data_IF_392359364697
#
_entry.id   IF_392359364697
#
_cell.length_a   1.000
_cell.length_b   1.000
_cell.length_c   1.000
_cell.angle_alpha   90.00
_cell.angle_beta   90.00
_cell.angle_gamma   90.00
#
_symmetry.space_group_name_H-M   'P 1'
#
loop_
_entity.id
_entity.type
_entity.pdbx_description
1 polymer ?
#
# COMPACT_ATOMS: atom_id res chain seq x y z
N UNK A 1 27.04 10.54 -6.84
CA UNK A 1 27.38 9.50 -6.66
C UNK A 1 27.61 8.41 -6.23
N UNK A 2 27.84 9.04 -5.26
CA UNK A 2 28.16 7.82 -3.87
C UNK A 2 26.48 7.38 -3.68
N UNK A 3 25.58 8.12 -4.18
CA UNK A 3 24.11 7.70 -3.97
C UNK A 3 24.13 6.50 -4.33
N UNK A 4 24.25 5.40 -4.94
CA UNK A 4 24.05 4.43 -5.09
C UNK A 4 24.29 3.26 -4.95
N UNK A 5 25.35 3.78 -3.61
CA UNK A 5 26.17 2.57 -3.40
C UNK A 5 25.98 2.27 -1.65
N UNK A 6 25.02 3.36 -1.35
CA UNK A 6 24.39 3.47 0.27
C UNK A 6 23.72 2.19 0.25
N UNK A 7 23.25 1.23 -0.46
CA UNK A 7 22.14 1.08 -0.65
C UNK A 7 22.00 0.10 0.74
N UNK A 8 22.46 -1.25 0.27
CA UNK A 8 22.35 -2.38 1.11
C UNK A 8 22.63 -2.09 2.75
N UNK A 9 23.63 -1.93 3.06
CA UNK A 9 23.80 -1.78 4.78
C UNK A 9 22.76 -0.76 5.30
N UNK A 10 22.48 0.68 4.75
CA UNK A 10 22.10 1.13 5.49
C UNK A 10 20.30 0.90 5.24
N UNK A 11 19.72 0.36 4.36
CA UNK A 11 18.70 -0.11 4.05
C UNK A 11 18.34 -0.96 4.89
N UNK A 12 18.97 -2.22 5.11
CA UNK A 12 18.99 -3.38 6.56
C UNK A 12 19.06 -2.59 7.74
N UNK A 13 19.40 -1.46 7.83
CA UNK A 13 19.59 -1.20 9.40
C UNK A 13 18.53 -0.36 9.62
N UNK A 14 17.86 0.50 8.64
CA UNK A 14 16.63 1.76 8.62
C UNK A 14 15.47 0.40 8.56
N UNK A 15 15.12 -0.93 7.93
CA UNK A 15 14.02 -2.03 8.12
C UNK A 15 14.73 -2.33 9.30
N UNK A 16 15.51 -2.94 10.39
CA UNK A 16 15.61 -3.51 11.40
C UNK A 16 15.16 -2.23 12.52
N UNK A 17 15.30 -1.09 12.57
CA UNK A 17 15.54 -0.13 13.67
C UNK A 17 14.30 -0.31 13.54
N UNK A 18 13.03 -0.36 12.34
CA UNK A 18 11.58 -0.21 12.02
C UNK A 18 11.04 -1.16 12.88
N UNK A 19 11.66 -2.35 12.68
CA UNK A 19 11.16 -3.62 13.31
C UNK A 19 11.12 -3.57 14.99
N UNK A 20 12.25 -2.61 14.85
CA UNK A 20 12.39 -2.45 16.84
C UNK A 20 11.60 -0.91 16.89
N UNK A 21 10.54 -0.58 16.45
CA UNK A 21 10.18 0.40 16.84
C UNK A 21 10.68 1.52 16.94
N UNK A 22 11.76 1.94 15.97
CA UNK A 22 12.41 3.10 16.44
C UNK A 22 12.14 4.28 15.70
N UNK A 23 11.55 5.19 16.25
CA UNK A 23 10.73 6.23 15.27
C UNK A 23 11.69 7.15 14.75
N UNK A 24 13.38 6.92 14.95
CA UNK A 24 14.45 7.39 14.11
C UNK A 24 14.64 6.69 12.80
N UNK A 25 14.11 5.15 12.93
CA UNK A 25 14.43 4.38 11.95
C UNK A 25 13.03 4.80 10.68
N UNK A 26 11.98 4.71 11.44
CA UNK A 26 10.72 5.11 10.44
C UNK A 26 10.85 6.05 9.99
N UNK A 27 11.03 7.43 11.10
CA UNK A 27 11.71 8.73 9.62
C UNK A 27 12.24 8.55 9.05
N UNK A 28 13.76 7.73 9.05
CA UNK A 28 14.33 7.77 8.07
C UNK A 28 13.91 6.57 6.47
N UNK A 29 12.92 5.97 7.18
CA UNK A 29 12.44 4.87 6.59
C UNK A 29 11.95 5.80 5.20
N UNK A 30 10.99 6.80 5.71
CA UNK A 30 9.53 7.84 5.12
C UNK A 30 10.71 9.04 3.95
N UNK A 31 12.01 9.15 4.90
CA UNK A 31 12.55 10.21 3.70
C UNK A 31 13.56 9.42 2.74
N UNK A 32 14.06 8.21 2.89
CA UNK A 32 14.67 7.72 1.96
C UNK A 32 13.74 7.32 0.53
N UNK A 33 12.16 6.93 1.37
CA UNK A 33 11.48 6.93 -0.06
C UNK A 33 10.24 7.22 -0.38
N UNK A 34 10.22 8.30 0.90
CA UNK A 34 8.93 8.86 0.20
C UNK A 34 8.66 9.64 -0.96
N UNK A 35 9.61 9.84 -1.51
CA UNK A 35 10.15 10.70 -2.43
C UNK A 35 9.88 9.55 -4.00
N UNK A 36 9.68 8.65 -3.59
CA UNK A 36 9.93 7.31 -4.56
C UNK A 36 8.18 7.00 -4.57
N UNK A 37 7.92 6.72 -3.34
CA UNK A 37 6.27 6.38 -3.39
C UNK A 37 5.36 7.85 -3.87
N UNK A 38 5.68 8.76 -3.65
CA UNK A 38 4.83 10.17 -4.13
C UNK A 38 5.20 10.16 -5.59
N UNK A 39 6.05 9.71 -6.20
CA UNK A 39 6.25 9.70 -7.83
C UNK A 39 5.33 8.89 -8.27
N UNK A 40 5.64 7.48 -7.97
CA UNK A 40 4.47 6.41 -8.22
C UNK A 40 3.21 6.85 -8.10
N UNK A 41 2.64 7.38 -6.67
CA UNK A 41 1.20 7.54 -6.53
C UNK A 41 0.97 8.39 -7.50
N UNK A 42 1.33 9.36 -7.70
CA UNK A 42 0.67 10.53 -8.09
C UNK A 42 0.91 10.20 -9.40
N UNK A 43 1.86 9.52 -10.18
CA UNK A 43 2.24 9.43 -11.75
C UNK A 43 0.17 8.07 -11.42
N UNK A 44 0.07 7.73 -10.91
CA UNK A 44 -0.91 6.21 -11.17
C UNK A 44 -2.52 7.44 -10.86
N UNK A 45 -2.70 7.75 -9.31
CA UNK A 45 -3.75 8.41 -9.11
C UNK A 45 -4.11 10.23 -10.31
N UNK A 46 -3.28 10.85 -10.37
CA UNK A 46 -3.20 11.96 -11.06
C UNK A 46 -3.47 13.17 -10.24
N UNK A 47 -3.48 13.35 -9.17
CA UNK A 47 -3.55 14.32 -8.42
C UNK A 47 -2.46 14.23 -6.86
N UNK A 48 -2.14 15.48 -6.23
CA UNK A 48 -1.80 15.69 -5.38
C UNK A 48 -2.32 15.13 -4.05
N UNK A 49 -3.12 15.52 -3.77
CA UNK A 49 -3.94 14.84 -2.66
C UNK A 49 -4.38 13.70 -2.84
N UNK A 50 -4.88 12.73 -3.55
CA UNK A 50 -5.06 11.53 -3.66
C UNK A 50 -3.68 10.74 -3.33
N UNK A 51 -2.69 11.38 -4.06
CA UNK A 51 -1.66 10.86 -3.96
C UNK A 51 -0.81 10.71 -2.43
N UNK A 52 -0.98 11.96 -2.44
CA UNK A 52 -0.59 11.87 -0.35
C UNK A 52 -1.66 11.00 0.48
N UNK A 53 -2.41 10.97 -0.22
CA UNK A 53 -3.31 9.91 1.08
C UNK A 53 -2.66 8.41 0.69
N UNK A 54 -2.51 8.55 -0.59
CA UNK A 54 -1.97 7.39 -0.99
C UNK A 54 -0.53 6.98 0.14
N UNK A 55 0.49 7.65 -0.15
CA UNK A 55 1.73 7.81 0.44
C UNK A 55 1.65 7.28 2.11
N UNK A 56 0.60 8.02 2.64
CA UNK A 56 0.16 7.48 4.10
C UNK A 56 -0.14 6.00 4.23
N UNK A 57 -0.92 5.83 3.38
CA UNK A 57 -1.08 4.44 3.77
C UNK A 57 -0.45 3.53 3.17
N UNK A 58 0.28 3.96 2.19
CA UNK A 58 1.56 2.80 2.02
C UNK A 58 2.39 2.66 3.03
N UNK A 59 2.76 4.11 3.92
CA UNK A 59 3.80 3.69 4.88
C UNK A 59 2.87 2.99 5.87
N UNK A 60 1.90 3.10 6.57
CA UNK A 60 1.08 2.27 7.50
C UNK A 60 0.82 1.12 6.86
N UNK A 61 0.74 0.09 5.78
CA UNK A 61 1.34 -0.81 5.49
C UNK A 61 2.19 -1.22 5.29
N UNK A 62 3.25 -0.80 5.26
CA UNK A 62 4.84 -1.43 5.33
C UNK A 62 4.91 -1.51 6.42
N UNK A 63 4.42 -0.50 7.36
CA UNK A 63 5.05 -0.72 9.14
C UNK A 63 4.11 -1.61 9.56
N UNK A 64 2.95 -1.79 9.34
CA UNK A 64 1.96 -2.98 9.83
C UNK A 64 2.62 -4.73 9.23
N UNK A 65 3.36 -4.76 7.71
CA UNK A 65 3.68 -5.78 7.51
C UNK A 65 5.33 -5.96 7.12
N UNK A 66 5.79 -5.31 8.08
CA UNK A 66 7.20 -5.00 7.65
C UNK A 66 7.44 -6.20 9.03
N UNK A 67 7.14 -6.86 10.23
CA UNK A 67 7.71 -7.59 10.50
C UNK A 67 7.54 -9.16 9.90
N UNK A 68 6.78 -9.33 8.56
CA UNK A 68 6.63 -10.36 7.71
C UNK A 68 7.47 -10.20 6.81
N UNK A 69 7.75 -9.22 6.29
CA UNK A 69 9.32 -9.00 5.14
C UNK A 69 9.75 -9.93 5.59
N UNK A 70 10.55 -10.63 4.08
CA UNK A 70 11.71 -11.30 3.77
C UNK A 70 13.07 -10.26 3.63
N UNK A 71 13.75 -10.35 4.63
CA UNK A 71 15.00 -9.66 4.14
C UNK A 71 15.88 -9.78 2.93
N UNK A 72 15.87 -10.50 2.71
CA UNK A 72 16.31 -11.24 1.94
C UNK A 72 15.92 -11.10 0.34
N UNK A 73 14.63 -10.54 0.06
CA UNK A 73 14.10 -9.72 -0.94
C UNK A 73 14.33 -8.57 -0.75
N UNK A 74 14.23 -7.55 -2.16
CA UNK A 74 14.55 -6.44 -2.53
C UNK A 74 13.10 -5.61 -1.93
N UNK A 75 13.80 -4.86 -0.98
CA UNK A 75 12.62 -4.10 -0.34
C UNK A 75 11.69 -2.65 -1.43
N UNK A 76 13.00 -2.48 -2.27
CA UNK A 76 12.11 -1.73 -3.12
C UNK A 76 11.02 -1.90 -3.60
N UNK A 77 10.88 -3.39 -4.41
CA UNK A 77 10.37 -4.27 -5.55
C UNK A 77 9.12 -4.24 -4.43
N UNK A 78 9.03 -4.70 -3.26
CA UNK A 78 7.90 -5.27 -2.82
C UNK A 78 7.24 -4.08 -2.12
N UNK A 79 7.79 -2.86 -1.83
CA UNK A 79 7.60 -1.37 -1.37
C UNK A 79 6.50 -0.77 -2.80
N UNK A 80 7.50 -0.94 -3.52
CA UNK A 80 6.44 -0.30 -5.23
C UNK A 80 5.43 -1.33 -5.24
N UNK A 81 5.37 -3.11 -4.79
CA UNK A 81 3.92 -3.48 -5.20
C UNK A 81 3.36 -2.86 -4.62
N UNK A 82 3.21 -2.45 -3.11
CA UNK A 82 2.09 -1.97 -1.73
C UNK A 82 1.75 -0.52 -2.02
N UNK A 83 2.47 0.84 -2.96
CA UNK A 83 2.23 1.63 -3.35
C UNK A 83 1.25 1.39 -4.91
N UNK A 84 2.01 0.21 -5.20
CA UNK A 84 0.81 0.29 -7.11
C UNK A 84 -0.16 0.28 -6.77
N UNK A 85 -0.87 -0.99 -5.38
CA UNK A 85 -1.92 -1.49 -5.07
C UNK A 85 -2.83 -0.16 -4.78
N UNK A 86 -2.53 0.32 -3.49
CA UNK A 86 -2.98 1.46 -3.07
C UNK A 86 -3.29 2.34 -3.90
N UNK A 87 -2.85 2.61 -4.80
CA UNK A 87 -3.32 3.86 -6.01
C UNK A 87 -4.54 3.10 -6.86
N UNK A 88 -3.92 2.03 -7.15
CA UNK A 88 -5.10 1.49 -8.27
C UNK A 88 -6.53 1.05 -6.99
N UNK A 89 -6.26 1.01 -5.97
CA UNK A 89 -7.54 0.78 -5.04
C UNK A 89 -8.23 1.87 -4.35
N UNK A 90 -7.32 3.56 -4.87
CA UNK A 90 -7.88 4.80 -4.85
C UNK A 90 -8.61 5.07 -5.84
N UNK A 91 -8.02 4.76 -6.85
CA UNK A 91 -9.13 5.19 -8.31
C UNK A 91 -10.25 4.22 -8.29
N UNK A 92 -9.88 3.08 -7.90
CA UNK A 92 -11.29 2.47 -7.66
C UNK A 92 -12.88 2.58 -6.78
N UNK A 93 -11.94 3.25 -5.63
CA UNK A 93 -12.77 3.71 -4.54
C UNK A 93 -14.05 5.11 -5.01
N UNK A 94 -12.75 5.87 -6.13
CA UNK A 94 -13.10 7.28 -6.56
C UNK A 94 -14.17 6.82 -7.47
N UNK A 95 -13.86 6.16 -8.20
CA UNK A 95 -14.64 5.64 -9.25
C UNK A 95 -16.35 5.24 -8.73
N UNK A 96 -16.15 4.52 -8.35
CA UNK A 96 -17.43 3.71 -7.61
C UNK A 96 -18.33 5.03 -6.74
N UNK A 97 -17.55 5.84 -6.13
CA UNK A 97 -18.44 6.82 -5.34
C UNK A 97 -18.85 7.76 -6.31
N UNK A 98 -18.08 8.09 -7.47
CA UNK A 98 -18.76 8.84 -8.68
C UNK A 98 -19.77 8.42 -8.92
N UNK A 99 -19.54 7.46 -9.28
CA UNK A 99 -20.88 6.32 -10.04
C UNK A 99 -22.09 6.66 -8.99
N UNK A 100 -22.05 6.00 -7.56
CA UNK A 100 -22.94 5.70 -6.68
C UNK A 100 -23.28 7.53 -6.78
N UNK A 101 -22.80 8.40 -6.76
CA UNK A 101 -23.41 9.55 -6.94
C UNK A 101 -24.10 9.88 -7.86
N UNK A 102 -23.74 9.72 -8.86
CA UNK A 102 -24.20 10.60 -10.06
C UNK A 102 -25.69 9.75 -10.14
N UNK A 103 -25.51 8.43 -9.67
CA UNK A 103 -26.81 7.53 -9.81
C UNK A 103 -27.86 8.19 -8.64
N UNK A 104 -27.63 8.46 -7.07
CA UNK A 104 -28.30 8.68 -6.13
C UNK A 104 -29.43 10.35 -7.14
N UNK A 105 -28.05 11.21 -7.43
CA UNK A 105 -28.75 12.63 -8.34
C UNK A 105 -29.82 11.89 -9.16
N UNK A 106 -29.25 10.80 -10.00
CA UNK A 106 -30.49 11.20 -11.05
C UNK A 106 -31.19 9.96 -10.78
N UNK A 107 -31.70 9.11 -9.81
CA UNK A 107 -32.34 7.92 -10.24
C UNK A 107 -32.89 8.07 -8.52
N UNK A 108 -33.52 8.98 -7.67
CA UNK A 108 -33.37 8.78 -6.26
C UNK A 108 -34.59 7.61 -5.83
N UNK A 109 -35.42 7.47 -6.99
CA UNK A 109 -36.64 6.49 -6.59
C UNK A 109 -35.78 5.07 -6.75
N UNK A 110 -35.49 4.81 -7.92
CA UNK A 110 -34.66 3.45 -8.58
C UNK A 110 -33.86 3.52 -6.62
N UNK A 111 -33.03 3.95 -5.90
CA UNK A 111 -32.59 3.53 -5.09
C UNK A 111 -33.23 3.13 -4.40
N UNK A 112 -34.13 3.13 -4.30
CA UNK A 112 -34.75 2.67 -2.97
C UNK A 112 -34.72 1.14 -3.48
N UNK A 113 -35.16 0.53 -4.72
CA UNK A 113 -35.59 -0.14 -4.84
C UNK A 113 -33.96 -0.92 -4.90
N UNK A 114 -32.79 -0.54 -5.17
CA UNK A 114 -31.62 -1.06 -5.33
C UNK A 114 -31.50 -2.17 -3.94
N UNK A 115 -32.39 -2.05 -3.14
CA UNK A 115 -31.63 -2.43 -2.11
C UNK A 115 -30.49 -3.90 -1.94
N UNK A 116 -30.36 -3.80 -3.35
CA UNK A 116 -29.04 -4.94 -3.54
C UNK A 116 -27.61 -3.61 -3.44
N UNK A 117 -27.34 -4.49 -2.11
CA UNK A 117 -26.42 -4.06 -1.40
C UNK A 117 -24.96 -3.93 -2.86
N UNK A 118 -24.38 -3.23 -2.97
CA UNK A 118 -22.93 -3.03 -3.97
C UNK A 118 -22.32 -4.07 -3.42
N UNK A 119 -21.59 -4.59 -4.67
CA UNK A 119 -20.81 -5.38 -4.20
C UNK A 119 -19.45 -5.16 -3.48
N UNK A 120 -19.50 -5.13 -2.61
CA UNK A 120 -18.58 -4.16 -1.59
C UNK A 120 -17.67 -4.97 -1.58
N UNK A 121 -17.51 -6.33 -1.49
CA UNK A 121 -16.49 -6.67 -1.06
C UNK A 121 -15.51 -6.81 -2.28
N UNK A 122 -15.55 -6.35 -3.54
CA UNK A 122 -14.27 -6.02 -3.92
C UNK A 122 -12.68 -5.77 -3.49
N UNK A 123 -13.20 -4.99 -3.03
CA UNK A 123 -11.70 -4.58 -2.62
C UNK A 123 -10.96 -5.42 -1.32
N UNK A 124 -11.97 -5.82 -0.78
CA UNK A 124 -11.33 -6.86 0.25
C UNK A 124 -10.72 -7.75 -0.41
N UNK A 125 -11.33 -8.50 -1.46
CA UNK A 125 -10.96 -9.57 -2.14
C UNK A 125 -9.52 -8.88 -2.64
N UNK A 126 -9.47 -7.57 -4.03
CA UNK A 126 -8.62 -7.56 -4.62
C UNK A 126 -7.27 -7.77 -3.44
N UNK A 127 -7.40 -6.76 -2.40
CA UNK A 127 -6.52 -6.89 -1.99
C UNK A 127 -6.01 -7.85 -0.95
N UNK A 128 -6.91 -8.44 -0.81
CA UNK A 128 -6.65 -9.59 0.79
C UNK A 128 -5.40 -10.59 -0.09
N UNK A 129 -6.23 -11.38 -1.35
CA UNK A 129 -5.32 -12.00 -1.52
C UNK A 129 -3.88 -11.89 -2.00
N UNK A 130 -3.67 -10.70 -2.76
CA UNK A 130 -2.26 -10.59 -2.62
C UNK A 130 -1.69 -9.98 -1.32
N UNK A 131 -1.92 -9.51 -0.50
CA UNK A 131 -1.31 -9.06 0.55
C UNK A 131 -1.05 -10.60 1.58
N UNK A 132 -2.02 -11.41 1.00
CA UNK A 132 -2.08 -12.80 1.39
C UNK A 132 -0.83 -13.75 1.28
N UNK A 133 -0.36 -13.06 -0.27
CA UNK A 133 0.68 -13.75 -1.05
C UNK A 133 1.70 -13.70 -0.69
N UNK A 134 1.77 -12.09 -0.05
CA UNK A 134 3.12 -12.19 0.62
C UNK A 134 3.53 -12.25 1.79
N UNK A 135 2.58 -12.51 2.52
CA UNK A 135 2.36 -12.46 4.02
C UNK A 135 2.58 -14.20 3.79
N UNK A 136 2.32 -15.19 2.84
CA UNK A 136 2.28 -16.60 2.91
C UNK A 136 3.58 -16.72 2.70
N UNK A 137 4.25 -16.27 1.68
CA UNK A 137 5.94 -16.04 1.33
C UNK A 137 6.95 -16.53 2.80
N UNK A 138 6.38 -15.14 3.51
CA UNK A 138 6.63 -15.19 4.52
C UNK A 138 6.64 -16.49 5.55
N UNK A 139 5.50 -16.97 5.26
CA UNK A 139 5.30 -17.92 6.63
C UNK A 139 5.70 -19.01 6.11
N UNK A 140 5.72 -19.16 4.49
CA UNK A 140 5.99 -20.30 4.64
C UNK A 140 7.75 -20.52 4.97
N UNK A 141 8.34 -19.39 4.75
CA UNK A 141 9.72 -19.49 5.35
C UNK A 141 9.38 -19.76 6.92
N UNK A 142 8.96 -19.14 7.79
CA UNK A 142 8.93 -19.37 8.76
C UNK A 142 9.08 -21.10 9.34
N UNK A 143 7.91 -21.36 9.25
CA UNK A 143 7.78 -22.91 9.84
C UNK A 143 8.60 -23.26 9.63
N UNK A 144 9.73 -23.18 8.63
CA UNK A 144 10.66 -24.10 8.16
C UNK A 144 11.66 -24.01 9.70
N UNK A 145 11.40 -22.81 9.81
CA UNK A 145 12.48 -22.62 11.19
C UNK A 145 12.56 -23.60 12.16
N UNK A 146 11.15 -24.36 12.35
CA UNK A 146 11.31 -25.36 13.41
C UNK A 146 11.65 -26.29 12.78
#
# INVERSE_FOLDING_TARGET
>A
MDEQKRPAVEEKEIIEGCLRGSPVSSRAMVEAYGNLVMSVALNVVGNRQDAEDVCQETFLQVFRHLARYDLSRNFKTWLLTIVYRRSLDMIKKKRRFSEFSARARFEPAVAERGGKSPPHRPQAVAFGPSDQALAQGTDGALPLGQ
#
